data_IF_315768802206
#
_entry.id   IF_315768802206
#
_cell.length_a   1.000
_cell.length_b   1.000
_cell.length_c   1.000
_cell.angle_alpha   90.00
_cell.angle_beta   90.00
_cell.angle_gamma   90.00
#
_symmetry.space_group_name_H-M   'P 1'
#
loop_
_entity.id
_entity.type
_entity.pdbx_description
1 polymer ?
#
# COMPACT_ATOMS: atom_id res chain seq x y z
N UNK A 1 30.47 -23.43 19.23
CA UNK A 1 29.14 -22.36 19.81
C UNK A 1 28.40 -21.82 18.58
N UNK A 2 27.33 -21.92 18.85
CA UNK A 2 26.66 -20.94 17.77
C UNK A 2 26.48 -19.14 18.21
N UNK A 3 27.35 -18.93 17.26
CA UNK A 3 26.98 -17.25 17.98
C UNK A 3 26.22 -16.32 16.49
N UNK A 4 25.24 -17.14 16.39
CA UNK A 4 23.49 -16.48 15.42
C UNK A 4 22.46 -17.39 16.06
N UNK A 5 21.54 -16.41 15.57
CA UNK A 5 20.38 -17.44 16.39
C UNK A 5 19.74 -17.62 14.57
N UNK A 6 19.73 -18.87 14.42
CA UNK A 6 19.45 -20.34 13.09
C UNK A 6 18.07 -19.84 13.04
N UNK A 7 17.46 -18.90 11.89
CA UNK A 7 16.52 -18.83 11.64
C UNK A 7 15.94 -20.27 10.80
N UNK A 8 15.17 -21.19 11.00
CA UNK A 8 14.64 -21.92 10.61
C UNK A 8 13.39 -21.57 9.64
N UNK A 9 13.56 -21.64 8.32
CA UNK A 9 11.83 -20.72 7.61
C UNK A 9 11.47 -22.00 6.90
N UNK A 10 10.48 -21.77 7.33
CA UNK A 10 8.86 -22.94 7.12
C UNK A 10 8.84 -22.88 5.52
N UNK A 11 8.58 -24.44 5.01
CA UNK A 11 7.97 -24.16 3.69
C UNK A 11 6.87 -23.50 3.03
N UNK A 12 6.59 -22.51 2.59
CA UNK A 12 5.88 -21.78 2.49
C UNK A 12 4.42 -22.48 1.78
N UNK A 13 3.23 -22.61 2.19
CA UNK A 13 2.43 -23.78 1.74
C UNK A 13 1.86 -23.36 0.36
N UNK A 14 2.06 -22.14 -0.52
CA UNK A 14 2.21 -22.00 -1.65
C UNK A 14 3.27 -21.32 -2.08
N UNK A 15 3.27 -21.18 -3.23
CA UNK A 15 4.72 -20.33 -4.17
C UNK A 15 4.39 -20.03 -5.02
N UNK A 16 5.24 -18.55 -5.39
CA UNK A 16 4.69 -17.40 -5.96
C UNK A 16 6.04 -18.67 -8.03
N UNK A 17 5.07 -18.74 -8.80
CA UNK A 17 5.51 -19.15 -10.09
C UNK A 17 5.48 -18.13 -10.92
N UNK A 18 6.47 -18.04 -12.53
CA UNK A 18 6.80 -17.30 -13.24
C UNK A 18 5.57 -16.96 -13.87
N UNK A 19 4.59 -18.10 -14.06
CA UNK A 19 3.38 -17.29 -14.75
C UNK A 19 2.39 -16.73 -13.50
N UNK A 20 2.58 -16.62 -12.42
CA UNK A 20 1.70 -15.41 -11.69
C UNK A 20 1.95 -14.08 -11.92
N UNK A 21 0.64 -13.28 -12.19
CA UNK A 21 0.73 -11.89 -12.10
C UNK A 21 0.36 -11.21 -10.81
N UNK A 22 1.27 -10.55 -10.37
CA UNK A 22 1.62 -10.24 -8.91
C UNK A 22 1.22 -8.42 -8.71
N UNK A 23 0.24 -7.74 -8.50
CA UNK A 23 0.02 -6.70 -7.55
C UNK A 23 0.61 -6.81 -6.97
N UNK A 24 1.61 -5.09 -6.11
CA UNK A 24 2.40 -5.31 -5.32
C UNK A 24 1.77 -3.64 -4.79
N UNK A 25 1.34 -3.63 -3.53
CA UNK A 25 0.77 -2.19 -2.80
C UNK A 25 1.68 -1.92 -2.04
N UNK A 26 2.53 -1.10 -1.46
CA UNK A 26 2.70 -0.45 0.04
C UNK A 26 4.09 0.36 -0.07
N UNK A 27 4.66 0.26 1.57
CA UNK A 27 5.86 0.88 1.55
C UNK A 27 7.20 0.78 0.54
N UNK A 28 7.97 1.57 0.51
CA UNK A 28 9.20 1.38 -0.03
C UNK A 28 9.86 0.03 -0.42
N UNK A 29 10.19 -0.56 0.77
CA UNK A 29 10.41 -1.94 0.71
C UNK A 29 9.78 -2.79 -0.17
N UNK A 30 8.61 -2.12 -0.25
CA UNK A 30 7.64 -3.13 -1.42
C UNK A 30 7.93 -2.64 -2.93
N UNK A 31 8.37 -1.70 -3.01
CA UNK A 31 8.97 -1.30 -4.46
C UNK A 31 10.03 -1.94 -4.42
N UNK A 32 11.47 -2.41 -3.63
CA UNK A 32 12.78 -3.14 -3.53
C UNK A 32 12.35 -4.80 -3.97
N UNK A 33 11.18 -4.96 -3.55
CA UNK A 33 10.65 -6.38 -4.02
C UNK A 33 9.69 -6.63 -5.01
N UNK A 34 9.27 -5.47 -5.70
CA UNK A 34 8.86 -5.99 -6.86
C UNK A 34 9.80 -5.47 -8.14
N UNK A 35 10.83 -4.83 -7.60
CA UNK A 35 11.97 -4.42 -8.62
C UNK A 35 12.91 -5.90 -8.49
N UNK A 36 12.81 -6.55 -7.75
CA UNK A 36 14.11 -8.09 -7.31
C UNK A 36 12.95 -8.74 -8.17
N UNK A 37 11.62 -9.13 -8.26
CA UNK A 37 10.54 -9.88 -9.26
C UNK A 37 10.81 -9.33 -10.34
N UNK A 38 10.90 -8.17 -10.88
CA UNK A 38 10.97 -7.97 -12.22
C UNK A 38 12.12 -8.15 -12.78
N UNK A 39 13.18 -8.14 -12.04
CA UNK A 39 14.75 -8.41 -12.72
C UNK A 39 14.60 -9.96 -12.66
N UNK A 40 14.22 -10.88 -12.32
CA UNK A 40 13.59 -12.12 -12.05
C UNK A 40 12.81 -12.66 -12.82
N UNK A 41 12.28 -11.71 -14.14
CA UNK A 41 11.00 -12.17 -15.07
C UNK A 41 9.73 -12.46 -14.47
N UNK A 42 9.07 -12.05 -13.88
CA UNK A 42 7.95 -11.98 -12.70
C UNK A 42 6.96 -10.98 -13.72
N UNK A 43 5.61 -11.36 -13.81
CA UNK A 43 5.20 -10.37 -14.16
C UNK A 43 4.45 -9.72 -12.92
N UNK A 44 5.09 -8.30 -12.89
CA UNK A 44 4.73 -7.36 -11.70
C UNK A 44 4.38 -6.14 -11.84
N UNK A 45 2.72 -6.26 -11.49
CA UNK A 45 2.22 -4.56 -11.79
C UNK A 45 2.71 -3.53 -10.33
N UNK A 46 3.72 -2.84 -10.10
CA UNK A 46 4.01 -2.44 -8.83
C UNK A 46 3.26 -0.60 -8.63
N UNK A 47 3.02 -0.84 -7.32
CA UNK A 47 2.67 0.25 -6.71
C UNK A 47 1.96 1.56 -7.76
N UNK A 48 0.31 0.93 -8.25
CA UNK A 48 -0.04 1.71 -8.99
C UNK A 48 -0.17 3.23 -8.50
N UNK A 49 -0.10 4.00 -7.38
CA UNK A 49 -0.24 4.67 -6.61
C UNK A 49 0.99 5.36 -6.09
N UNK A 50 1.74 4.37 -6.49
CA UNK A 50 3.83 4.88 -5.75
C UNK A 50 3.55 4.75 -4.22
N UNK A 51 4.51 5.07 -3.51
CA UNK A 51 4.76 4.50 -2.45
C UNK A 51 3.58 4.99 -1.11
N UNK A 52 2.98 3.39 -0.59
CA UNK A 52 1.84 3.92 0.26
C UNK A 52 2.42 3.52 1.64
N UNK A 53 2.00 3.73 2.68
CA UNK A 53 2.89 3.49 4.00
C UNK A 53 1.75 2.67 4.99
N UNK A 54 0.57 3.48 4.82
CA UNK A 54 -0.31 3.41 6.09
C UNK A 54 -1.91 2.16 5.16
N UNK A 55 -2.16 1.25 6.19
CA UNK A 55 -2.82 0.34 5.55
C UNK A 55 -4.74 0.89 5.01
N UNK A 56 -4.40 1.94 5.63
CA UNK A 56 -6.25 2.60 5.45
C UNK A 56 -5.84 3.05 4.16
N UNK A 57 -5.02 3.75 3.75
CA UNK A 57 -4.55 4.71 2.49
C UNK A 57 -3.95 3.42 1.07
N UNK A 58 -3.96 2.56 1.60
CA UNK A 58 -3.63 1.32 0.93
C UNK A 58 -5.30 0.70 0.77
N UNK A 59 -5.74 0.47 1.45
CA UNK A 59 -7.29 0.33 1.25
C UNK A 59 -8.00 1.15 0.51
N UNK A 60 -8.00 2.63 0.80
CA UNK A 60 -8.50 3.14 -0.37
C UNK A 60 -7.85 3.28 -1.65
N UNK A 61 -6.89 3.55 -2.16
CA UNK A 61 -6.14 2.97 -3.64
C UNK A 61 -6.77 1.98 -4.29
N UNK A 62 -6.84 0.73 -3.40
CA UNK A 62 -7.80 -0.45 -3.88
C UNK A 62 -9.00 -0.29 -4.23
N UNK A 63 -9.39 0.71 -3.13
CA UNK A 63 -10.87 0.68 -3.60
C UNK A 63 -11.33 1.86 -4.81
N UNK A 64 -10.39 3.08 -5.33
CA UNK A 64 -9.96 3.44 -6.42
C UNK A 64 -9.92 3.10 -7.86
N UNK A 65 -8.85 1.99 -7.76
CA UNK A 65 -9.09 0.39 -8.51
C UNK A 65 -10.01 -0.07 -8.57
N UNK A 66 -10.94 -0.57 -7.38
CA UNK A 66 -11.64 -1.51 -8.01
C UNK A 66 -13.06 -0.47 -8.71
N UNK A 67 -13.19 0.91 -8.19
CA UNK A 67 -14.54 1.53 -8.87
C UNK A 67 -13.84 2.55 -10.26
N UNK A 68 -12.46 1.85 -10.82
CA UNK A 68 -11.97 2.19 -11.98
C UNK A 68 -12.38 3.84 -11.90
N UNK A 69 -12.18 4.76 -10.55
CA UNK A 69 -12.44 6.04 -10.68
C UNK A 69 -11.35 6.62 -11.37
N UNK A 70 -12.01 7.80 -12.57
CA UNK A 70 -11.05 8.65 -12.84
C UNK A 70 -10.95 9.85 -12.03
N UNK A 71 -9.95 10.52 -12.22
CA UNK A 71 -9.14 11.61 -11.52
C UNK A 71 -9.26 12.58 -12.67
N UNK A 72 -10.25 13.77 -12.15
CA UNK A 72 -9.86 15.23 -12.67
C UNK A 72 -9.12 16.47 -12.25
N UNK A 73 -9.60 17.37 -13.19
CA UNK A 73 -8.39 18.58 -12.33
C UNK A 73 -8.56 18.94 -11.05
N UNK A 74 -10.07 18.76 -10.27
CA UNK A 74 -9.85 19.15 -9.13
C UNK A 74 -9.86 18.16 -7.51
N UNK A 75 -9.28 16.94 -8.52
CA UNK A 75 -8.45 16.20 -7.43
C UNK A 75 -6.91 16.76 -7.22
N UNK A 76 -6.48 17.61 -7.89
CA UNK A 76 -4.92 17.97 -7.92
C UNK A 76 -5.24 19.18 -7.02
N UNK A 77 -4.24 19.66 -6.20
CA UNK A 77 -3.63 21.15 -6.15
C UNK A 77 -2.02 21.34 -6.59
N UNK A 78 -1.95 22.19 -6.64
CA UNK A 78 -0.72 22.98 -7.04
C UNK A 78 0.27 23.71 -5.57
N UNK A 79 1.11 23.37 -5.58
CA UNK A 79 1.99 23.22 -4.58
C UNK A 79 3.27 23.16 -4.74
N UNK A 80 4.50 24.03 -4.59
CA UNK A 80 6.60 24.21 -4.91
C UNK A 80 6.21 23.62 -6.38
N UNK A 81 5.67 24.41 -7.23
CA UNK A 81 5.62 24.41 -9.28
C UNK A 81 5.32 23.16 -10.00
N UNK A 82 4.71 22.51 -8.41
CA UNK A 82 4.10 20.86 -9.45
C UNK A 82 2.56 20.76 -8.65
N UNK A 83 1.56 19.99 -9.62
CA UNK A 83 0.73 19.55 -9.28
C UNK A 83 0.63 18.09 -8.59
N UNK A 84 0.15 18.05 -7.53
CA UNK A 84 0.42 16.83 -6.60
C UNK A 84 -1.30 16.18 -6.57
N UNK A 85 -1.56 14.86 -6.15
CA UNK A 85 -2.62 14.29 -5.28
C UNK A 85 -2.47 13.76 -4.56
N UNK A 86 -3.37 13.99 -3.48
CA UNK A 86 -2.81 13.49 -1.64
C UNK A 86 -3.67 11.58 -1.87
N UNK A 87 -3.64 11.01 -2.94
CA UNK A 87 -3.87 9.94 -2.52
C UNK A 87 -2.84 9.14 -3.64
N UNK A 88 -1.88 9.93 -3.96
CA UNK A 88 -0.85 9.61 -4.76
C UNK A 88 1.24 10.03 -4.27
N UNK A 89 1.69 8.90 -4.09
CA UNK A 89 3.20 9.24 -3.68
C UNK A 89 3.52 10.58 -4.63
N UNK A 90 4.82 11.42 -4.09
CA UNK A 90 5.06 12.08 -4.98
C UNK A 90 5.66 12.07 -6.10
N UNK A 91 6.25 10.63 -6.38
CA UNK A 91 6.83 10.11 -8.06
C UNK A 91 5.19 10.44 -8.79
N UNK A 92 4.28 10.76 -8.54
CA UNK A 92 2.87 11.10 -9.51
C UNK A 92 3.18 12.60 -9.60
N UNK A 93 3.74 13.37 -8.80
CA UNK A 93 4.07 14.86 -9.33
C UNK A 93 4.27 15.41 -10.34
N UNK A 94 4.14 16.61 -10.98
CA UNK A 94 5.03 17.01 -12.01
C UNK A 94 4.75 18.35 -12.32
N UNK A 95 5.02 18.98 -12.97
CA UNK A 95 4.83 20.80 -13.26
C UNK A 95 3.93 20.82 -14.71
N UNK A 96 3.42 19.63 -15.24
CA UNK A 96 2.50 19.43 -16.63
C UNK A 96 0.82 18.69 -15.86
N UNK A 97 0.25 19.57 -15.55
CA UNK A 97 -1.39 18.87 -14.82
C UNK A 97 -1.97 18.05 -15.47
N UNK A 98 -2.09 18.33 -17.18
CA UNK A 98 -2.25 17.42 -17.74
C UNK A 98 -1.43 16.09 -17.88
N UNK A 99 -0.27 15.86 -17.80
CA UNK A 99 0.49 15.07 -18.17
C UNK A 99 0.19 13.95 -16.52
N UNK A 100 0.13 14.38 -15.77
CA UNK A 100 -0.06 14.15 -13.82
C UNK A 100 -1.54 13.26 -13.97
N UNK A 101 -2.72 14.29 -14.58
CA UNK A 101 -3.81 13.54 -14.38
C UNK A 101 -3.79 12.07 -15.45
N UNK A 102 -2.95 12.16 -16.55
CA UNK A 102 -3.17 11.25 -17.60
C UNK A 102 -1.93 9.94 -16.57
N UNK A 103 -1.25 10.47 -16.12
CA UNK A 103 -0.22 8.99 -16.12
C UNK A 103 -1.23 8.64 -14.24
N UNK A 104 -1.77 9.32 -13.58
CA UNK A 104 -2.99 8.77 -12.56
C UNK A 104 -3.82 7.76 -13.37
N UNK A 105 -5.10 8.23 -14.16
CA UNK A 105 -5.53 7.60 -14.86
C UNK A 105 -5.22 6.44 -15.75
N UNK A 106 -4.20 6.76 -16.45
CA UNK A 106 -3.61 5.21 -16.89
C UNK A 106 -3.30 4.10 -15.76
N UNK A 107 -2.41 4.54 -15.11
CA UNK A 107 -1.81 3.37 -13.91
C UNK A 107 -3.30 3.05 -12.88
N UNK A 108 -4.60 3.84 -12.68
CA UNK A 108 -5.15 3.40 -12.34
C UNK A 108 -6.20 2.11 -13.36
N UNK A 109 -6.14 2.79 -14.38
CA UNK A 109 -6.97 1.73 -15.46
C UNK A 109 -6.02 0.46 -15.85
N UNK A 110 -5.01 0.67 -15.71
CA UNK A 110 -4.47 -0.78 -15.94
C UNK A 110 -4.07 -1.65 -14.52
N UNK A 111 -4.38 -0.99 -13.60
CA UNK A 111 -4.57 -1.57 -12.01
C UNK A 111 -5.88 -2.37 -12.05
N UNK A 112 -6.77 -1.46 -12.77
CA UNK A 112 -8.62 -2.45 -12.73
C UNK A 112 -8.66 -3.29 -13.45
N UNK A 113 -7.85 -3.34 -14.80
CA UNK A 113 -7.33 -4.37 -15.44
C UNK A 113 -6.75 -5.49 -15.06
N UNK A 114 -5.60 -5.30 -14.22
CA UNK A 114 -4.87 -6.11 -13.66
C UNK A 114 -4.87 -7.35 -12.75
N UNK A 115 -5.99 -6.11 -11.92
CA UNK A 115 -6.72 -7.04 -10.81
C UNK A 115 -7.20 -8.38 -11.10
N UNK A 116 -8.55 -8.45 -11.53
CA UNK A 116 -9.08 -9.62 -12.02
C UNK A 116 -8.44 -10.62 -12.35
N UNK A 117 -7.36 -10.63 -13.00
CA UNK A 117 -6.61 -11.85 -13.53
C UNK A 117 -5.09 -12.21 -12.54
N UNK A 118 -5.13 -11.03 -11.56
CA UNK A 118 -3.61 -11.50 -10.76
C UNK A 118 -3.94 -12.65 -9.63
N UNK A 119 -2.41 -13.19 -9.72
CA UNK A 119 -2.50 -14.66 -8.84
C UNK A 119 -2.13 -14.12 -7.09
N UNK A 120 -1.52 -13.05 -7.01
CA UNK A 120 -0.89 -12.60 -6.39
C UNK A 120 -1.49 -11.06 -6.10
N UNK A 121 -1.52 -10.77 -4.72
CA UNK A 121 -1.41 -9.14 -4.00
C UNK A 121 -0.85 -9.13 -3.05
N UNK A 122 0.60 -8.56 -3.23
CA UNK A 122 1.15 -8.08 -1.99
C UNK A 122 0.82 -6.98 -1.15
N UNK A 123 0.94 -6.44 -0.08
CA UNK A 123 0.92 -5.53 0.81
C UNK A 123 1.47 -5.62 1.94
N UNK A 124 2.51 -4.37 1.86
CA UNK A 124 2.99 -4.40 2.40
C UNK A 124 3.36 -3.07 3.38
N UNK A 125 3.13 -3.13 4.70
CA UNK A 125 2.60 -2.18 5.50
C UNK A 125 4.24 -1.22 6.20
N UNK A 126 4.05 0.07 6.09
CA UNK A 126 5.32 0.77 6.66
C UNK A 126 4.50 1.11 8.15
N UNK A 127 3.65 1.26 8.16
CA UNK A 127 3.29 2.63 9.49
C UNK A 127 1.62 2.43 9.94
N UNK A 128 1.04 2.35 11.24
CA UNK A 128 0.18 2.34 12.02
C UNK A 128 -0.19 3.98 12.15
N UNK A 129 0.48 4.75 11.10
CA UNK A 129 -0.07 6.28 11.50
C UNK A 129 -0.36 6.40 10.66
N UNK A 130 -1.61 7.29 10.35
CA UNK A 130 -2.28 8.06 9.60
C UNK A 130 -2.68 9.85 9.70
N UNK A 131 -2.03 10.27 8.41
CA UNK A 131 -2.36 11.83 8.44
C UNK A 131 -3.55 12.37 7.85
N UNK A 132 -4.22 13.22 8.60
CA UNK A 132 -5.49 13.74 7.92
C UNK A 132 -5.48 15.51 7.60
N UNK A 133 -5.84 15.75 6.34
CA UNK A 133 -5.69 16.74 6.07
C UNK A 133 -7.15 17.46 6.23
N UNK A 134 -6.83 18.61 7.36
CA UNK A 134 -7.41 19.33 7.99
C UNK A 134 -8.70 20.20 7.32
N UNK A 135 -8.38 20.84 6.41
CA UNK A 135 -8.85 22.06 4.89
C UNK A 135 -10.04 20.87 4.35
N UNK A 136 -9.47 20.08 4.10
CA UNK A 136 -10.64 19.27 2.96
C UNK A 136 -11.21 17.72 3.40
N UNK A 137 -10.86 17.98 5.23
CA UNK A 137 -11.78 16.49 6.22
C UNK A 137 -11.29 15.48 5.81
N UNK A 138 -9.80 14.61 5.22
CA UNK A 138 -9.99 13.68 4.69
C UNK A 138 -8.25 13.28 5.20
N UNK A 139 -8.51 11.74 5.02
CA UNK A 139 -7.36 11.10 4.49
C UNK A 139 -6.48 11.11 3.81
N UNK A 140 -5.17 11.44 3.48
CA UNK A 140 -4.04 11.58 2.76
C UNK A 140 -3.23 10.41 2.88
N UNK A 141 -2.80 10.05 1.85
CA UNK A 141 -1.81 9.72 1.63
C UNK A 141 -0.31 9.70 1.49
N UNK A 142 -0.22 11.06 1.16
CA UNK A 142 0.97 11.55 1.50
C UNK A 142 0.49 13.16 1.89
N UNK A 143 1.44 13.81 2.13
CA UNK A 143 1.47 15.21 2.64
C UNK A 143 2.29 16.10 1.89
N UNK A 144 2.40 15.66 1.21
CA UNK A 144 3.76 16.69 -0.54
C UNK A 144 4.23 17.64 0.32
N UNK A 145 4.68 17.26 1.62
CA UNK A 145 5.80 19.11 1.82
C UNK A 145 4.77 19.89 2.65
N UNK A 146 3.90 20.05 2.28
CA UNK A 146 2.79 21.16 2.69
C UNK A 146 2.66 21.49 4.45
N UNK A 147 2.69 22.64 4.54
CA UNK A 147 2.56 23.07 6.44
C UNK A 147 2.14 21.47 6.88
N UNK A 148 2.76 21.68 8.10
CA UNK A 148 2.64 20.75 9.14
C UNK A 148 0.94 20.88 9.48
N UNK A 149 0.90 22.34 10.18
CA UNK A 149 -0.70 22.87 11.05
C UNK A 149 -1.54 22.35 10.00
N UNK A 150 -1.58 22.08 8.81
CA UNK A 150 -2.85 21.21 8.07
C UNK A 150 -2.75 20.35 8.21
N UNK A 151 -2.06 19.52 8.84
CA UNK A 151 -2.22 17.68 9.20
C UNK A 151 -2.41 17.52 10.45
N UNK A 152 -3.59 16.29 11.02
CA UNK A 152 -3.14 16.17 11.64
C UNK A 152 -2.84 14.46 11.85
N UNK A 153 -2.18 14.11 12.80
CA UNK A 153 -1.32 12.42 12.87
C UNK A 153 -1.94 11.97 13.87
N UNK A 154 -2.61 11.05 13.18
CA UNK A 154 -3.59 9.52 14.30
C UNK A 154 -2.89 8.46 14.04
N UNK A 155 -2.53 7.90 15.41
CA UNK A 155 -2.62 5.98 15.51
C UNK A 155 -3.83 5.45 14.71
N UNK A 156 -3.73 4.92 14.31
CA UNK A 156 -4.66 3.40 14.47
C UNK A 156 -4.68 2.41 14.67
N UNK A 157 -5.60 1.90 15.60
CA UNK A 157 -5.63 0.52 16.47
C UNK A 157 -5.66 -0.58 15.49
N UNK A 158 -5.25 -1.60 16.12
CA UNK A 158 -5.50 -3.26 15.36
C UNK A 158 -6.96 -3.46 14.29
N UNK A 159 -8.01 -3.18 15.21
CA UNK A 159 -9.52 -3.22 14.88
C UNK A 159 -9.93 -2.58 13.52
N UNK A 160 -9.50 -1.13 13.78
CA UNK A 160 -9.44 -0.78 12.25
C UNK A 160 -9.04 -0.45 10.91
N UNK A 161 -7.89 -1.30 11.57
CA UNK A 161 -6.82 -2.07 10.47
C UNK A 161 -7.59 -3.06 9.79
N UNK A 162 -8.13 -4.15 10.82
CA UNK A 162 -8.22 -5.42 10.11
C UNK A 162 -9.90 -5.19 10.12
N UNK A 163 -10.44 -4.20 10.14
CA UNK A 163 -11.87 -3.72 9.27
C UNK A 163 -11.83 -3.57 7.78
N UNK A 164 -10.86 -1.81 7.97
CA UNK A 164 -10.59 -1.59 6.70
C UNK A 164 -10.36 -2.61 5.70
N UNK A 165 -8.97 -2.90 5.88
CA UNK A 165 -8.47 -4.19 4.96
C UNK A 165 -9.62 -5.25 4.84
N UNK A 166 -10.01 -6.07 5.39
CA UNK A 166 -11.18 -7.04 5.52
C UNK A 166 -11.86 -6.66 4.75
N UNK A 167 -12.40 -5.12 4.78
CA UNK A 167 -14.22 -4.66 3.96
C UNK A 167 -13.17 -4.65 2.28
N UNK A 168 -12.29 -4.06 1.98
CA UNK A 168 -11.74 -4.12 0.83
C UNK A 168 -11.52 -4.91 0.11
N UNK A 169 -10.67 -6.37 1.00
CA UNK A 169 -10.44 -7.34 0.27
C UNK A 169 -11.92 -8.53 0.10
N UNK A 170 -12.52 -8.21 1.28
CA UNK A 170 -14.31 -8.99 0.76
C UNK A 170 -14.45 -8.61 -0.75
N UNK A 171 -14.55 -6.68 -0.90
CA UNK A 171 -15.19 -6.16 -2.59
C UNK A 171 -13.81 -6.90 -3.32
N UNK A 172 -12.87 -7.06 -3.18
CA UNK A 172 -11.42 -7.88 -4.20
C UNK A 172 -12.21 -8.92 -4.80
N UNK A 173 -12.24 -9.93 -3.43
CA UNK A 173 -12.82 -11.29 -3.76
C UNK A 173 -14.09 -11.63 -4.79
N UNK A 174 -15.17 -10.62 -4.71
CA UNK A 174 -16.37 -10.86 -5.32
C UNK A 174 -16.01 -10.92 -7.03
N UNK A 175 -14.67 -10.28 -7.51
CA UNK A 175 -14.13 -9.97 -8.66
C UNK A 175 -12.92 -10.82 -8.97
N UNK A 176 -11.90 -11.32 -8.03
CA UNK A 176 -11.02 -12.43 -8.26
C UNK A 176 -10.99 -13.33 -6.72
N UNK A 177 -12.14 -14.30 -6.86
CA UNK A 177 -12.19 -15.07 -5.39
C UNK A 177 -11.32 -15.80 -5.39
N UNK A 178 -9.81 -16.08 -5.66
CA UNK A 178 -8.73 -17.37 -6.18
C UNK A 178 -7.56 -16.44 -5.79
N UNK A 179 -7.77 -15.13 -6.04
CA UNK A 179 -6.73 -13.95 -5.46
C UNK A 179 -5.91 -14.58 -3.90
N UNK A 180 -4.40 -14.49 -4.04
CA UNK A 180 -3.77 -15.10 -3.00
C UNK A 180 -3.36 -13.33 -2.94
N UNK A 181 -3.14 -13.99 -0.75
CA UNK A 181 -2.64 -12.12 -1.00
C UNK A 181 -1.57 -12.41 0.50
N UNK A 182 -0.44 -11.95 -0.18
CA UNK A 182 0.90 -11.72 0.78
C UNK A 182 0.83 -10.26 1.49
N UNK A 183 0.73 -10.86 3.13
CA UNK A 183 0.84 -8.99 3.67
C UNK A 183 2.77 -9.13 4.10
N UNK A 184 3.40 -8.52 4.55
CA UNK A 184 4.39 -7.94 4.79
C UNK A 184 4.51 -6.45 5.58
N UNK A 185 5.29 -6.79 6.79
CA UNK A 185 5.09 -5.54 7.47
C UNK A 185 6.77 -4.91 7.25
N UNK A 186 7.13 -3.89 6.60
CA UNK A 186 8.10 -3.42 6.25
C UNK A 186 9.54 -3.56 7.58
N UNK A 187 10.87 -3.82 7.18
CA UNK A 187 11.75 -3.77 8.35
C UNK A 187 12.04 -2.36 8.61
N UNK A 188 11.80 -0.98 7.14
CA UNK A 188 12.36 0.51 7.36
C UNK A 188 11.63 0.92 8.50
N UNK A 189 12.48 1.76 9.65
CA UNK A 189 12.72 2.18 11.15
C UNK A 189 12.42 3.55 10.68
N UNK A 190 10.90 4.16 10.98
CA UNK A 190 10.65 5.48 10.91
C UNK A 190 11.46 6.25 12.44
N UNK A 191 12.40 6.55 12.15
CA UNK A 191 12.98 6.98 13.40
C UNK A 191 12.61 8.61 14.09
N UNK A 192 12.67 8.99 13.10
CA UNK A 192 11.78 10.41 12.96
C UNK A 192 10.56 10.51 13.92
N UNK A 193 10.18 9.39 14.19
CA UNK A 193 8.80 9.09 15.28
C UNK A 193 9.37 8.78 17.09
N UNK A 194 10.78 8.58 16.77
CA UNK A 194 11.17 8.00 18.03
C UNK A 194 10.80 6.43 17.95
N UNK A 195 11.65 5.78 18.90
CA UNK A 195 11.88 4.21 18.86
C UNK A 195 10.73 3.75 19.33
N UNK A 196 10.23 3.95 20.48
CA UNK A 196 9.17 3.45 20.84
C UNK A 196 8.07 3.67 20.25
N UNK A 197 7.52 4.75 19.52
CA UNK A 197 5.92 5.06 19.16
C UNK A 197 6.80 4.10 17.22
N UNK A 198 7.87 4.00 16.79
CA UNK A 198 7.90 2.86 15.94
C UNK A 198 7.64 1.29 16.20
N UNK A 199 8.47 1.20 17.02
CA UNK A 199 8.35 -0.45 17.48
C UNK A 199 6.50 -0.44 17.75
N UNK A 200 5.75 0.63 18.58
CA UNK A 200 4.28 0.53 18.93
C UNK A 200 3.46 0.11 17.38
N UNK A 201 3.32 1.10 16.28
CA UNK A 201 3.17 1.04 15.08
C UNK A 201 3.64 -0.55 14.40
N UNK A 202 4.82 -0.64 14.46
CA UNK A 202 5.19 -2.18 13.82
C UNK A 202 4.45 -3.55 14.58
N UNK A 203 4.67 -3.37 16.15
CA UNK A 203 4.12 -4.32 16.54
C UNK A 203 2.09 -4.12 16.08
N UNK A 204 1.69 -3.32 16.15
CA UNK A 204 0.00 -2.88 15.97
C UNK A 204 0.11 -3.67 14.24
N UNK A 205 0.74 -3.31 13.24
CA UNK A 205 1.00 -3.79 12.13
C UNK A 205 0.80 -5.79 11.82
N UNK A 206 1.87 -6.14 13.33
CA UNK A 206 2.01 -7.56 12.88
C UNK A 206 0.96 -8.09 13.79
N UNK A 207 -0.22 -7.42 14.59
CA UNK A 207 -1.07 -8.06 15.23
C UNK A 207 -2.08 -8.24 14.25
N UNK A 208 -2.37 -6.99 13.32
CA UNK A 208 -3.59 -6.50 12.42
C UNK A 208 -2.94 -7.39 11.32
N UNK A 209 -1.87 -7.99 10.93
CA UNK A 209 -1.98 -8.89 9.85
C UNK A 209 -2.16 -10.34 10.28
N UNK A 210 -1.99 -10.65 11.12
CA UNK A 210 -1.74 -11.67 12.11
C UNK A 210 -3.59 -12.07 12.80
N UNK A 211 -4.36 -10.96 12.57
CA UNK A 211 -5.88 -11.15 12.89
C UNK A 211 -6.08 -11.48 11.80
N UNK A 212 -6.22 -10.46 10.27
CA UNK A 212 -6.30 -10.83 9.19
C UNK A 212 -5.98 -12.35 8.59
N UNK A 213 -5.23 -12.77 8.65
CA UNK A 213 -4.88 -14.21 8.56
C UNK A 213 -5.31 -15.18 9.06
N UNK A 214 -5.58 -15.30 10.90
CA UNK A 214 -7.04 -15.94 11.29
C UNK A 214 -8.38 -15.97 10.47
N UNK A 215 -8.76 -14.79 9.97
CA UNK A 215 -9.98 -14.47 9.73
C UNK A 215 -9.96 -15.16 8.11
N UNK A 216 -8.96 -15.60 7.87
CA UNK A 216 -8.67 -15.83 5.76
C UNK A 216 -7.89 -16.62 5.51
N UNK A 217 -8.08 -17.67 4.74
CA UNK A 217 -7.55 -18.89 4.70
C UNK A 217 -6.25 -18.67 3.06
N UNK A 218 -6.28 -17.35 2.94
CA UNK A 218 -5.84 -17.26 1.66
C UNK A 218 -5.03 -16.05 1.84
N UNK A 219 -4.99 -15.78 3.02
CA UNK A 219 -3.54 -14.47 3.53
C UNK A 219 -2.66 -14.89 4.31
N UNK A 220 -1.64 -14.65 3.64
CA UNK A 220 -0.69 -15.22 4.45
C UNK A 220 0.41 -14.01 4.76
N UNK A 221 1.79 -14.22 5.74
CA UNK A 221 2.61 -13.37 5.99
C UNK A 221 4.15 -14.41 5.69
#
# INVERSE_FOLDING_TARGET
MKFRTEIEISKARQSVCHRDAILTMGSCFADHIAQRLKESYFSVLQNPFGTLYNPLSIAQALAIILDNREFSEDDLFFYQDEWHSFWHHSSFSGSNKIRVLQTINEQIRMAHRFLPEAQWLFLTFGTAFVYYHLPENRLVANCHKLPEKQFVRKPVNVETIVQEVSHILSKIRQINPDLKILCTVSPIRHLRDGLVQNQQSKATLLLAVHELIRQNKNIFY
#
